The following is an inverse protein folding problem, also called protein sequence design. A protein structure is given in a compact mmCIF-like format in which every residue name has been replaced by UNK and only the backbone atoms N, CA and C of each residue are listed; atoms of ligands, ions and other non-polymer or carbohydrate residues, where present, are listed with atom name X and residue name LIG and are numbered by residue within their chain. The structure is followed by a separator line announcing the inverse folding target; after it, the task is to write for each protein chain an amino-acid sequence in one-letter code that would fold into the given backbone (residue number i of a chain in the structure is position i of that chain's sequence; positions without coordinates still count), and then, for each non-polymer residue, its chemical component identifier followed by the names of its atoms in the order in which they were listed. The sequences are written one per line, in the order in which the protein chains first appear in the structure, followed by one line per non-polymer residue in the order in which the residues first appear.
data_IF_639039308215
#
_entry.id   IF_639039308215
#
_cell.length_a   1.000
_cell.length_b   1.000
_cell.length_c   1.000
_cell.angle_alpha   90.00
_cell.angle_beta   90.00
_cell.angle_gamma   90.00
#
_symmetry.space_group_name_H-M   'P 1'
#
loop_
_entity.id
_entity.type
_entity.pdbx_description
1 polymer ?
#
# COMPACT_ATOMS: atom_id res chain seq x y z
N UNK A 1 -54.58 -34.24 -19.79
CA UNK A 1 -53.54 -33.61 -20.82
C UNK A 1 -53.03 -32.58 -20.87
N UNK A 2 -52.41 -32.09 -19.92
CA UNK A 2 -51.98 -30.68 -19.34
C UNK A 2 -51.12 -30.29 -21.13
N UNK A 3 -51.03 -29.98 -21.33
CA UNK A 3 -50.31 -29.03 -22.87
C UNK A 3 -49.43 -27.79 -22.22
N UNK A 4 -48.74 -28.09 -21.94
CA UNK A 4 -47.36 -27.13 -21.20
C UNK A 4 -47.24 -26.35 -22.96
N UNK A 5 -47.19 -25.09 -22.50
CA UNK A 5 -47.21 -24.27 -23.67
C UNK A 5 -45.70 -23.61 -23.79
N UNK A 6 -44.75 -24.20 -24.06
CA UNK A 6 -43.18 -24.25 -24.00
C UNK A 6 -42.58 -22.53 -24.21
N UNK A 7 -43.31 -21.92 -25.03
CA UNK A 7 -42.72 -20.65 -25.53
C UNK A 7 -43.14 -19.82 -24.77
N UNK A 8 -44.35 -20.09 -23.77
CA UNK A 8 -44.24 -19.07 -22.24
C UNK A 8 -43.26 -19.27 -21.31
N UNK A 9 -43.11 -20.71 -20.89
CA UNK A 9 -41.79 -20.89 -20.16
C UNK A 9 -40.90 -20.04 -20.81
N UNK A 10 -40.02 -20.68 -21.81
CA UNK A 10 -39.09 -20.11 -22.22
C UNK A 10 -38.75 -18.71 -22.44
N UNK A 11 -39.99 -17.70 -23.00
CA UNK A 11 -39.65 -16.33 -22.10
C UNK A 11 -39.51 -16.17 -21.06
N UNK A 12 -40.62 -17.11 -19.84
CA UNK A 12 -40.54 -16.24 -18.46
C UNK A 12 -38.36 -17.06 -18.31
N UNK A 13 -38.29 -17.73 -19.06
CA UNK A 13 -36.50 -18.27 -18.71
C UNK A 13 -35.52 -16.77 -19.32
N UNK A 14 -36.06 -16.38 -20.36
CA UNK A 14 -35.85 -15.47 -21.30
C UNK A 14 -35.73 -14.13 -20.51
N UNK A 15 -36.65 -14.00 -19.90
CA UNK A 15 -36.65 -12.45 -18.83
C UNK A 15 -35.86 -12.51 -17.27
N UNK A 16 -35.85 -13.79 -16.74
CA UNK A 16 -35.05 -13.79 -15.96
C UNK A 16 -33.68 -13.55 -16.20
N UNK A 17 -32.75 -14.21 -17.41
CA UNK A 17 -32.18 -14.22 -17.51
C UNK A 17 -31.40 -12.59 -18.46
N UNK A 18 -32.00 -12.05 -18.74
CA UNK A 18 -32.20 -10.43 -18.69
C UNK A 18 -32.17 -9.81 -17.32
N UNK A 19 -32.92 -10.02 -16.46
CA UNK A 19 -32.68 -9.22 -15.37
C UNK A 19 -31.43 -9.38 -14.70
N UNK A 20 -31.16 -10.88 -14.89
CA UNK A 20 -29.74 -11.10 -14.07
C UNK A 20 -28.27 -10.39 -14.64
N UNK A 21 -28.89 -10.55 -15.65
CA UNK A 21 -27.70 -10.08 -16.62
C UNK A 21 -27.46 -8.34 -16.11
N UNK A 22 -28.27 -7.52 -16.11
CA UNK A 22 -28.22 -6.07 -15.80
C UNK A 22 -28.25 -6.15 -14.13
N UNK A 23 -28.47 -7.14 -13.72
CA UNK A 23 -28.20 -7.02 -12.23
C UNK A 23 -26.66 -7.24 -12.07
N UNK A 24 -26.21 -8.10 -12.61
CA UNK A 24 -24.22 -8.02 -12.71
C UNK A 24 -23.74 -7.22 -13.52
N UNK A 25 -24.52 -6.28 -14.21
CA UNK A 25 -23.85 -4.94 -15.43
C UNK A 25 -23.29 -3.75 -14.46
N UNK A 26 -24.93 -3.50 -13.05
CA UNK A 26 -24.68 -2.60 -12.70
C UNK A 26 -23.44 -2.83 -11.59
N UNK A 27 -23.19 -4.34 -10.98
CA UNK A 27 -22.38 -4.29 -10.10
C UNK A 27 -20.72 -3.87 -10.65
N UNK A 28 -20.68 -4.28 -11.40
CA UNK A 28 -19.03 -4.29 -12.60
C UNK A 28 -18.93 -2.89 -12.55
N UNK A 29 -19.73 -1.94 -12.45
CA UNK A 29 -19.84 -0.45 -12.74
C UNK A 29 -19.19 0.34 -11.47
N UNK A 30 -19.33 -0.28 -10.61
CA UNK A 30 -19.01 0.59 -9.55
C UNK A 30 -17.76 -0.10 -8.72
N UNK A 31 -17.37 -1.52 -8.37
CA UNK A 31 -16.58 -2.38 -7.99
C UNK A 31 -14.87 -1.37 -8.03
N UNK A 32 -14.86 -0.81 -9.59
CA UNK A 32 -13.62 -0.65 -9.77
C UNK A 32 -13.20 0.58 -8.98
N UNK A 33 -14.29 1.81 -9.40
CA UNK A 33 -13.75 3.04 -8.42
C UNK A 33 -13.80 2.95 -7.24
N UNK A 34 -14.34 2.06 -6.37
CA UNK A 34 -14.36 1.79 -5.35
C UNK A 34 -12.93 1.54 -5.01
N UNK A 35 -12.03 0.22 -5.29
CA UNK A 35 -11.08 -0.47 -5.34
C UNK A 35 -9.66 1.16 -5.77
N UNK A 36 -10.02 1.84 -6.65
CA UNK A 36 -9.25 2.56 -6.82
C UNK A 36 -9.07 3.96 -6.50
N UNK A 37 -10.27 4.34 -5.41
CA UNK A 37 -10.37 5.10 -3.92
C UNK A 37 -9.33 4.49 -3.13
N UNK A 38 -10.07 3.60 -2.54
CA UNK A 38 -9.13 2.94 -1.50
C UNK A 38 -7.43 2.77 -2.30
N UNK A 39 -6.63 2.50 -3.67
CA UNK A 39 -5.99 2.35 -3.08
C UNK A 39 -4.78 3.99 -3.09
N UNK A 40 -5.88 4.72 -3.97
CA UNK A 40 -5.47 6.43 -3.92
C UNK A 40 -5.29 6.92 -2.87
N UNK A 41 -6.04 6.46 -1.91
CA UNK A 41 -6.40 7.36 -0.17
C UNK A 41 -5.22 6.41 0.46
N UNK A 42 -4.56 4.69 0.23
CA UNK A 42 -3.63 4.36 1.02
C UNK A 42 -2.11 5.13 -0.02
N UNK A 43 -1.85 5.00 -0.70
CA UNK A 43 -1.12 5.93 -1.46
C UNK A 43 -1.06 7.69 -1.17
N UNK A 44 -1.74 7.91 -0.65
CA UNK A 44 -1.86 9.52 -0.41
C UNK A 44 -1.39 9.17 1.36
N UNK A 45 -1.70 8.61 2.17
CA UNK A 45 -1.39 8.14 3.29
C UNK A 45 0.18 7.83 3.45
N UNK A 46 0.19 7.25 2.78
CA UNK A 46 1.96 6.35 2.61
C UNK A 46 2.58 7.54 2.23
N UNK A 47 2.30 8.20 1.50
CA UNK A 47 3.32 9.68 0.69
C UNK A 47 3.34 10.65 2.12
N UNK A 48 2.28 10.85 2.89
CA UNK A 48 2.46 11.62 4.31
C UNK A 48 3.69 11.10 5.37
N UNK A 49 3.29 9.58 5.37
CA UNK A 49 4.26 9.57 6.45
C UNK A 49 5.78 9.30 5.94
N UNK A 50 5.84 9.05 4.80
CA UNK A 50 6.67 9.26 3.99
C UNK A 50 7.68 10.95 4.02
N UNK A 51 7.27 11.64 3.67
CA UNK A 51 7.26 13.31 3.64
C UNK A 51 7.62 13.69 5.13
N UNK A 52 6.55 12.93 6.30
CA UNK A 52 6.64 13.36 7.73
C UNK A 52 7.97 12.72 7.96
N UNK A 53 8.43 11.59 7.73
CA UNK A 53 10.08 10.82 7.94
C UNK A 53 10.97 11.43 7.10
N UNK A 54 10.83 11.63 5.98
CA UNK A 54 11.67 12.52 5.48
C UNK A 54 12.28 14.08 6.21
N UNK A 55 11.05 14.55 6.56
CA UNK A 55 11.27 16.00 7.38
C UNK A 55 12.08 15.75 8.35
N UNK A 56 11.42 14.65 9.18
CA UNK A 56 12.44 14.51 10.79
C UNK A 56 13.39 14.30 10.35
N UNK A 57 14.28 13.29 9.46
CA UNK A 57 15.60 13.11 9.15
C UNK A 57 16.23 14.14 8.68
N UNK A 58 15.47 14.99 7.81
CA UNK A 58 16.51 15.87 7.10
C UNK A 58 16.51 16.91 9.13
N UNK A 59 15.48 17.17 9.71
CA UNK A 59 15.80 17.95 10.51
C UNK A 59 16.95 17.37 11.80
N UNK A 60 16.92 16.05 11.60
CA UNK A 60 17.92 15.40 12.36
C UNK A 60 19.16 15.38 11.91
N UNK A 61 19.58 15.74 10.46
CA UNK A 61 20.66 15.57 9.78
C UNK A 61 21.27 17.01 9.71
N UNK A 62 20.36 18.09 9.97
CA UNK A 62 20.82 19.55 10.17
C UNK A 62 21.56 20.02 11.07
N UNK A 63 21.58 19.30 12.38
CA UNK A 63 22.62 19.15 14.02
C UNK A 63 23.79 18.42 13.46
N UNK A 64 24.74 19.29 13.33
CA UNK A 64 26.29 18.72 13.22
C UNK A 64 26.55 17.68 14.38
N UNK A 65 25.94 17.78 15.63
CA UNK A 65 26.34 16.67 16.37
C UNK A 65 25.38 15.61 16.12
N UNK A 66 24.48 15.42 15.70
CA UNK A 66 24.23 14.05 14.84
C UNK A 66 24.45 14.13 13.88
N UNK A 67 25.10 14.48 12.90
CA UNK A 67 25.88 14.31 11.66
C UNK A 67 27.07 13.71 12.53
N UNK A 68 27.58 14.19 13.06
CA UNK A 68 28.73 13.40 13.52
C UNK A 68 28.92 11.94 14.56
N UNK A 69 27.72 11.88 15.31
CA UNK A 69 26.98 10.69 15.94
C UNK A 69 26.84 9.92 14.66
N UNK A 70 25.87 10.08 13.66
CA UNK A 70 25.91 8.95 12.52
C UNK A 70 27.10 8.72 11.71
N UNK A 71 27.95 9.68 11.39
CA UNK A 71 29.61 9.21 10.99
C UNK A 71 30.15 8.07 11.97
N UNK A 72 30.57 8.66 13.43
CA UNK A 72 30.63 7.60 14.41
C UNK A 72 30.18 6.69 14.34
N UNK A 73 28.74 6.28 14.18
CA UNK A 73 28.06 4.95 13.68
C UNK A 73 27.91 3.98 12.45
N UNK A 74 27.96 4.54 11.98
CA UNK A 74 28.15 4.45 10.34
C UNK A 74 30.09 3.83 9.93
N UNK A 75 30.62 4.70 9.81
CA UNK A 75 31.83 4.52 9.44
C UNK A 75 33.56 3.92 10.82
N UNK A 76 32.63 3.89 11.80
CA UNK A 76 33.48 3.58 13.04
C UNK A 76 34.76 4.44 13.21
N UNK A 77 34.17 5.92 13.03
CA UNK A 77 34.98 6.77 12.76
C UNK A 77 35.42 6.97 14.47
N UNK A 78 36.38 7.50 14.86
CA UNK A 78 37.12 8.18 16.17
C UNK A 78 37.95 9.36 16.17
N UNK A 79 37.89 10.47 17.27
CA UNK A 79 38.28 11.61 17.02
C UNK A 79 39.60 11.33 17.16
N UNK A 80 40.45 12.80 16.08
CA UNK A 80 41.35 13.08 16.14
C UNK A 80 42.72 13.28 17.69
N UNK A 81 42.86 11.65 18.04
CA UNK A 81 42.95 11.36 19.62
C UNK A 81 42.50 10.87 20.31
N UNK A 82 41.28 10.10 19.62
CA UNK A 82 41.05 8.95 20.96
C UNK A 82 41.49 7.61 20.53
N UNK A 83 41.50 7.37 21.58
CA UNK A 83 42.69 5.66 21.54
C UNK A 83 41.72 4.77 21.38
N UNK A 84 41.03 4.06 20.27
CA UNK A 84 40.56 3.01 19.88
C UNK A 84 41.12 1.65 20.00
N UNK A 85 40.61 0.84 21.23
CA UNK A 85 41.56 -0.64 21.68
C UNK A 85 40.26 -1.57 20.78
N UNK A 86 40.81 -2.67 19.71
CA UNK A 86 40.43 -3.36 18.86
C UNK A 86 40.52 -4.49 19.48
N UNK A 87 39.44 -5.43 20.30
CA UNK A 87 39.72 -7.17 20.94
C UNK A 87 39.70 -7.55 19.52
N UNK A 88 40.71 -8.36 19.19
CA UNK A 88 41.08 -9.90 18.70
C UNK A 88 39.50 -11.14 19.24
N UNK A 89 38.45 -11.39 18.41
CA UNK A 89 37.10 -11.79 18.78
C UNK A 89 38.19 -13.05 18.20
N UNK A 90 38.67 -14.01 18.82
CA UNK A 90 39.24 -15.52 18.37
C UNK A 90 40.34 -15.98 19.57
N UNK A 91 39.78 -16.44 21.16
CA UNK A 91 40.24 -17.64 21.75
C UNK A 91 38.91 -18.83 22.03
#
# INVERSE_FOLDING_TARGET
MRRHHPIRTALGFLLIIGIAVLYVKERNKNEPLRQELSTLQSDVSRLRQENTLLKQRSLYLRNQENIQKEARDKFNLSEPGEKVIIFPSGW
#
